data_IF_036991029321
#
_entry.id   IF_036991029321
#
_cell.length_a   1.000
_cell.length_b   1.000
_cell.length_c   1.000
_cell.angle_alpha   90.00
_cell.angle_beta   90.00
_cell.angle_gamma   90.00
#
_symmetry.space_group_name_H-M   'P 1'
#
loop_
_entity.id
_entity.type
_entity.pdbx_description
1 polymer ?
#
# COMPACT_ATOMS: atom_id res chain seq x y z
N UNK A 1 7.85 -2.12 3.93
CA UNK A 1 6.83 -3.38 3.12
C UNK A 1 6.81 -2.72 1.57
N UNK A 2 6.65 -4.08 0.81
CA UNK A 2 6.67 -3.48 -0.85
C UNK A 2 4.95 -4.09 -0.78
N UNK A 3 4.79 -3.85 -2.34
CA UNK A 3 3.30 -3.72 -2.36
C UNK A 3 2.68 -5.15 -2.79
N UNK A 4 3.96 -5.90 -3.11
CA UNK A 4 3.62 -7.68 -2.99
C UNK A 4 3.59 -7.92 -1.63
N UNK A 5 3.80 -7.55 -0.50
CA UNK A 5 3.71 -8.26 0.74
C UNK A 5 2.50 -7.96 1.26
N UNK A 6 2.02 -6.42 1.35
CA UNK A 6 0.81 -5.79 1.26
C UNK A 6 -0.41 -6.83 0.32
N UNK A 7 0.04 -7.41 -0.90
CA UNK A 7 -1.09 -8.09 -1.87
C UNK A 7 -1.11 -9.00 -0.78
N UNK A 8 0.32 -9.77 -0.19
CA UNK A 8 0.29 -11.32 -0.20
C UNK A 8 -0.75 -11.05 1.53
N UNK A 9 -0.62 -10.21 2.25
CA UNK A 9 -0.88 -10.34 4.01
C UNK A 9 -2.53 -9.99 3.32
N UNK A 10 -2.97 -9.03 2.64
CA UNK A 10 -4.44 -8.70 2.23
C UNK A 10 -4.87 -10.55 1.63
N UNK A 11 -4.33 -11.37 0.89
CA UNK A 11 -4.70 -12.49 0.53
C UNK A 11 -4.76 -13.39 1.49
N UNK A 12 -4.06 -13.34 2.48
CA UNK A 12 -3.90 -14.31 3.78
C UNK A 12 -4.64 -13.99 4.43
N UNK A 13 -5.26 -12.68 5.13
CA UNK A 13 -6.39 -12.11 5.50
C UNK A 13 -7.81 -12.56 5.35
N UNK A 14 -7.78 -11.85 3.97
CA UNK A 14 -9.05 -12.10 3.43
C UNK A 14 -9.18 -13.97 3.10
N UNK A 15 -8.76 -14.13 3.03
CA UNK A 15 -8.80 -16.36 3.35
C UNK A 15 -9.38 -16.96 4.79
N UNK A 16 -9.05 -16.01 5.67
CA UNK A 16 -9.56 -16.46 7.45
C UNK A 16 -10.68 -15.42 7.30
N UNK A 17 -11.06 -14.54 6.77
CA UNK A 17 -12.48 -13.62 7.15
C UNK A 17 -13.47 -14.72 6.81
N UNK A 18 -14.74 -14.33 6.73
CA UNK A 18 -16.52 -15.15 6.53
C UNK A 18 -16.23 -13.78 5.69
N UNK A 19 -15.71 -13.24 4.24
CA UNK A 19 -15.87 -12.97 3.25
C UNK A 19 -16.35 -13.64 1.90
N UNK A 20 -17.42 -13.32 1.28
CA UNK A 20 -17.87 -13.60 0.11
C UNK A 20 -16.89 -13.88 -0.71
N UNK A 21 -16.58 -14.30 -2.04
CA UNK A 21 -15.52 -13.88 -3.52
C UNK A 21 -15.69 -12.47 -3.41
N UNK A 22 -16.70 -11.63 -3.28
CA UNK A 22 -16.91 -10.10 -3.68
C UNK A 22 -16.03 -9.09 -2.72
N UNK A 23 -16.32 -9.28 -1.31
CA UNK A 23 -15.55 -8.67 -0.14
C UNK A 23 -14.44 -9.00 -0.05
N UNK A 24 -13.51 -10.66 -0.51
CA UNK A 24 -12.29 -10.97 -0.34
C UNK A 24 -11.12 -10.03 -1.37
N UNK A 25 -11.89 -9.43 -2.35
CA UNK A 25 -11.26 -8.78 -4.02
C UNK A 25 -11.48 -7.10 -3.58
N UNK A 26 -12.84 -7.21 -2.75
CA UNK A 26 -12.24 -5.30 -2.38
C UNK A 26 -11.62 -5.22 -1.07
N UNK A 27 -11.35 -6.56 -0.43
CA UNK A 27 -10.48 -6.16 1.11
C UNK A 27 -9.16 -6.42 0.31
N UNK A 28 -8.62 -7.56 -0.55
CA UNK A 28 -7.30 -7.11 -1.12
C UNK A 28 -7.21 -5.47 -1.77
N UNK A 29 -7.99 -5.61 -2.40
CA UNK A 29 -7.98 -4.15 -3.51
C UNK A 29 -7.69 -2.83 -2.23
N UNK A 30 -8.35 -3.11 -1.47
CA UNK A 30 -8.13 -2.03 -0.13
C UNK A 30 -6.63 -1.83 0.45
N UNK A 31 -6.30 -3.12 0.40
CA UNK A 31 -4.65 -3.37 1.13
C UNK A 31 -3.44 -2.48 0.22
N UNK A 32 -3.87 -2.92 -0.65
CA UNK A 32 -2.70 -2.56 -1.97
C UNK A 32 -3.17 -1.07 -2.55
N UNK A 33 -4.48 -0.48 -2.58
CA UNK A 33 -4.68 0.69 -2.98
C UNK A 33 -3.88 1.66 -3.08
N UNK A 34 -3.36 1.62 -1.51
CA UNK A 34 -2.28 3.08 -0.97
C UNK A 34 -1.23 3.22 -1.68
N UNK A 35 -0.67 2.05 -1.97
CA UNK A 35 0.53 1.90 -2.82
C UNK A 35 0.83 1.82 -3.74
N UNK A 36 -0.65 2.49 -4.36
CA UNK A 36 -0.22 3.11 -5.93
C UNK A 36 -0.23 4.25 -6.15
N UNK A 37 0.22 5.42 -4.84
CA UNK A 37 0.63 6.44 -5.16
C UNK A 37 2.09 6.72 -5.16
N UNK A 38 2.65 5.28 -5.20
CA UNK A 38 4.05 4.97 -5.60
C UNK A 38 4.62 5.30 -6.86
N UNK A 39 3.22 5.23 -7.83
CA UNK A 39 3.54 4.95 -8.99
C UNK A 39 3.83 6.38 -9.85
N UNK A 40 2.84 7.55 -9.47
CA UNK A 40 2.92 8.99 -10.12
C UNK A 40 4.55 9.72 -9.37
N UNK A 41 4.76 9.42 -7.93
CA UNK A 41 5.77 9.45 -7.40
C UNK A 41 6.93 9.01 -7.98
N UNK A 42 7.31 8.13 -8.26
CA UNK A 42 8.42 6.91 -9.06
C UNK A 42 8.69 7.67 -10.02
N UNK A 43 7.68 8.17 -11.26
CA UNK A 43 7.45 8.67 -12.72
C UNK A 43 7.63 10.26 -12.40
N UNK A 44 7.65 11.27 -11.44
CA UNK A 44 8.05 12.47 -11.18
C UNK A 44 9.18 12.36 -11.14
N UNK A 45 9.87 11.75 -10.07
CA UNK A 45 11.18 11.60 -9.50
C UNK A 45 12.48 10.82 -10.37
N UNK A 46 12.22 9.56 -10.92
CA UNK A 46 13.12 9.04 -11.73
C UNK A 46 12.61 9.35 -12.78
N UNK A 47 11.93 10.06 -13.46
CA UNK A 47 11.59 10.31 -15.11
C UNK A 47 11.84 8.79 -15.57
N UNK A 48 10.82 7.91 -14.78
CA UNK A 48 10.42 6.83 -15.75
C UNK A 48 9.18 7.10 -16.23
N UNK A 49 9.72 7.16 -17.87
CA UNK A 49 8.99 7.37 -19.29
C UNK A 49 7.89 6.38 -19.20
N UNK A 50 8.64 5.14 -19.47
CA UNK A 50 7.65 3.67 -19.72
C UNK A 50 6.54 3.71 -18.76
N UNK A 51 5.76 3.48 -18.99
CA UNK A 51 4.31 3.10 -18.22
C UNK A 51 4.66 2.03 -17.52
N UNK A 52 5.22 0.42 -17.94
CA UNK A 52 5.28 -0.52 -17.33
C UNK A 52 6.28 -0.79 -16.45
N UNK A 53 7.48 0.10 -17.25
CA UNK A 53 8.33 0.24 -16.04
C UNK A 53 8.04 0.77 -14.60
N UNK A 54 7.37 1.83 -14.79
CA UNK A 54 6.40 2.58 -13.49
C UNK A 54 5.45 1.37 -13.00
N UNK A 55 4.84 0.40 -13.54
CA UNK A 55 3.87 -0.36 -13.02
C UNK A 55 4.97 -1.25 -11.99
N UNK A 56 5.88 -2.12 -13.28
CA UNK A 56 7.25 -2.93 -12.30
C UNK A 56 7.41 -1.92 -11.09
N UNK A 57 7.79 -0.77 -11.19
CA UNK A 57 8.47 -0.37 -9.95
C UNK A 57 7.31 0.15 -8.81
N UNK A 58 6.45 0.26 -9.10
CA UNK A 58 5.44 0.35 -8.06
C UNK A 58 4.84 -1.05 -7.36
N UNK A 59 5.06 -1.79 -7.87
CA UNK A 59 4.72 -3.47 -7.67
C UNK A 59 5.78 -3.78 -7.08
N UNK A 60 6.83 -3.57 -7.05
CA UNK A 60 8.26 -4.79 -6.54
C UNK A 60 9.42 -3.36 -5.56
N UNK A 61 8.99 -1.85 -6.04
CA UNK A 61 9.71 -1.15 -5.10
C UNK A 61 11.27 -1.16 -5.85
N UNK A 62 11.60 -2.20 -7.34
CA UNK A 62 12.52 -2.23 -8.17
C UNK A 62 12.88 -1.75 -9.31
N UNK A 63 13.69 -1.67 -9.52
CA UNK A 63 14.29 -1.23 -11.12
C UNK A 63 15.89 -1.13 -10.86
N UNK A 64 16.31 -1.55 -12.45
CA UNK A 64 17.65 -1.84 -12.32
C UNK A 64 18.57 -0.29 -12.40
N UNK A 65 19.25 -0.33 -11.15
CA UNK A 65 19.75 1.43 -11.06
C UNK A 65 18.88 2.28 -10.00
N UNK A 66 17.32 1.95 -9.65
CA UNK A 66 16.26 2.68 -8.78
C UNK A 66 15.99 1.19 -7.40
N UNK A 67 16.06 1.77 -6.47
CA UNK A 67 15.09 0.87 -5.57
C UNK A 67 14.56 1.78 -4.76
N UNK A 68 13.53 1.38 -4.25
CA UNK A 68 12.45 2.84 -3.22
C UNK A 68 13.52 2.95 -1.89
N UNK A 69 14.15 1.75 -1.55
CA UNK A 69 14.77 2.22 -0.39
C UNK A 69 16.09 2.49 -0.80
N UNK A 70 16.64 2.91 -1.40
CA UNK A 70 17.92 3.05 -1.83
C UNK A 70 18.49 4.57 -1.59
N UNK A 71 19.38 4.62 -0.11
CA UNK A 71 19.30 5.45 0.97
C UNK A 71 20.34 6.63 0.10
N UNK A 72 21.06 6.46 -1.15
CA UNK A 72 21.50 7.36 -1.59
C UNK A 72 20.55 8.62 -2.60
N UNK A 73 19.24 7.95 -2.41
CA UNK A 73 17.93 8.45 -3.44
C UNK A 73 16.59 8.29 -2.28
N UNK A 74 16.92 8.76 -1.40
CA UNK A 74 15.25 8.84 -1.14
C UNK A 74 14.51 9.28 -1.55
N UNK A 75 13.15 8.30 -1.39
CA UNK A 75 11.67 8.92 -1.83
C UNK A 75 10.97 9.83 -1.04
N UNK A 76 11.71 11.04 -1.15
CA UNK A 76 10.26 11.79 -0.59
C UNK A 76 9.84 11.97 -1.57
N UNK A 77 8.54 12.08 -1.70
CA UNK A 77 7.23 12.01 -2.19
C UNK A 77 6.28 12.46 -1.64
N UNK A 78 5.68 13.42 -1.56
CA UNK A 78 4.46 13.67 -1.08
C UNK A 78 3.08 12.68 -1.19
N UNK A 79 3.27 11.90 -0.01
CA UNK A 79 1.89 10.59 -0.15
C UNK A 79 0.84 10.76 0.53
N UNK A 80 -0.33 11.54 0.52
CA UNK A 80 -1.31 12.21 0.83
C UNK A 80 -2.15 10.71 1.21
N UNK A 81 -2.16 9.46 0.25
CA UNK A 81 -2.92 8.45 1.05
C UNK A 81 -2.56 7.83 2.40
N UNK A 82 -1.21 8.05 2.33
CA UNK A 82 -0.26 7.29 3.68
C UNK A 82 -0.75 8.69 5.23
N UNK A 83 -1.58 9.49 4.43
CA UNK A 83 -1.63 10.61 6.00
C UNK A 83 -2.63 9.93 6.82
N UNK A 84 -2.29 9.78 8.47
CA UNK A 84 -3.07 9.09 8.87
C UNK A 84 -4.35 9.53 9.17
N UNK A 85 -4.80 10.66 8.80
CA UNK A 85 -6.16 11.54 8.58
C UNK A 85 -6.97 10.80 7.21
N UNK A 86 -5.95 10.67 6.27
CA UNK A 86 -6.92 10.10 5.41
C UNK A 86 -7.24 8.40 5.78
N UNK A 87 -6.20 7.92 6.95
CA UNK A 87 -6.69 6.47 6.93
C UNK A 87 -8.38 6.64 8.15
N UNK A 88 -8.16 7.45 8.53
CA UNK A 88 -9.18 7.89 9.68
C UNK A 88 -10.73 8.13 9.10
N UNK A 89 -10.32 8.82 8.23
CA UNK A 89 -11.73 9.42 6.93
C UNK A 89 -12.25 8.44 6.50
N UNK A 90 -11.30 8.17 5.88
CA UNK A 90 -11.54 6.17 4.96
C UNK A 90 -12.56 5.26 6.24
N UNK A 91 -11.80 4.95 6.99
CA UNK A 91 -12.29 3.98 8.17
C UNK A 91 -13.48 4.63 8.79
N UNK A 92 -13.69 5.26 8.87
CA UNK A 92 -15.05 5.90 9.23
C UNK A 92 -16.03 6.50 8.34
N UNK A 93 -15.71 6.09 7.12
CA UNK A 93 -16.69 6.66 5.99
C UNK A 93 -17.36 5.38 5.29
N UNK A 94 -16.34 4.14 5.77
CA UNK A 94 -16.58 2.46 5.78
C UNK A 94 -17.43 2.12 7.16
N UNK A 95 -17.14 2.53 8.17
CA UNK A 95 -17.98 2.65 9.22
C UNK A 95 -19.60 2.89 9.13
N UNK A 96 -19.43 3.81 8.15
CA UNK A 96 -21.39 4.54 7.73
C UNK A 96 -21.77 3.73 6.24
N UNK A 97 -20.98 3.21 5.64
CA UNK A 97 -21.23 2.69 4.49
C UNK A 97 -20.82 0.64 4.44
N UNK A 98 -22.26 0.43 5.16
CA UNK A 98 -21.46 -1.44 5.48
C UNK A 98 -21.05 -2.03 4.14
N UNK A 99 -21.45 -1.69 2.53
CA UNK A 99 -20.62 -1.91 1.28
C UNK A 99 -19.06 -1.81 1.23
N UNK A 100 -18.85 -0.51 1.91
CA UNK A 100 -17.59 -0.45 1.90
C UNK A 100 -16.48 -0.78 3.00
N UNK A 101 -16.88 -1.87 3.59
CA UNK A 101 -16.18 -2.31 5.00
C UNK A 101 -15.09 -3.05 4.42
N UNK A 102 -15.04 -3.96 3.53
CA UNK A 102 -13.99 -5.03 3.34
C UNK A 102 -12.97 -3.93 2.94
N UNK A 103 -13.46 -3.04 1.63
CA UNK A 103 -12.36 -2.42 1.01
C UNK A 103 -11.65 -1.38 2.04
N UNK A 104 -12.45 -1.01 3.06
CA UNK A 104 -11.46 0.06 4.20
C UNK A 104 -10.89 -0.81 5.63
N UNK A 105 -11.42 -1.91 5.90
CA UNK A 105 -10.70 -3.01 6.28
C UNK A 105 -9.59 -3.57 5.74
N UNK A 106 -9.20 -3.81 4.81
CA UNK A 106 -8.08 -3.42 3.64
C UNK A 106 -7.12 -2.37 3.78
N UNK A 107 -7.30 -1.37 3.55
CA UNK A 107 -6.88 -0.17 3.80
C UNK A 107 -6.18 0.09 5.47
N UNK A 108 -6.78 -0.47 6.21
CA UNK A 108 -6.15 -0.40 7.77
C UNK A 108 -5.40 -1.85 7.74
N UNK A 109 -5.70 -2.66 7.38
CA UNK A 109 -4.59 -3.48 7.36
C UNK A 109 -3.17 -3.23 6.75
N UNK A 110 -3.00 -2.81 5.76
CA UNK A 110 -2.22 -1.73 5.27
C UNK A 110 -1.38 -0.50 5.85
N UNK A 111 -2.08 0.17 6.62
CA UNK A 111 -1.53 0.83 8.00
C UNK A 111 -0.74 0.14 8.92
N UNK A 112 -1.10 -1.10 9.31
CA UNK A 112 -1.08 -1.70 10.50
C UNK A 112 -0.07 -2.10 10.06
N UNK A 113 0.57 -3.00 8.54
CA UNK A 113 1.68 -3.40 8.21
C UNK A 113 3.04 -2.37 7.75
N UNK A 114 2.65 -1.15 7.65
CA UNK A 114 3.53 -0.34 7.39
C UNK A 114 4.03 0.45 9.01
N UNK A 115 3.33 0.54 9.91
CA UNK A 115 3.67 0.55 11.21
C UNK A 115 4.56 -0.57 11.99
N UNK A 116 3.86 -2.02 11.74
CA UNK A 116 4.52 -3.06 12.10
C UNK A 116 6.41 -2.57 11.40
N UNK A 117 6.69 -2.41 9.76
CA UNK A 117 7.40 -2.08 9.89
C UNK A 117 8.90 -0.84 10.21
N UNK A 118 7.99 0.08 10.94
CA UNK A 118 8.43 0.70 11.00
C UNK A 118 9.02 0.60 12.49
N UNK A 119 8.32 -0.23 13.13
CA UNK A 119 8.43 -0.63 14.01
C UNK A 119 9.65 -1.45 14.62
N UNK A 120 9.84 -2.41 13.46
CA UNK A 120 10.85 -3.39 13.22
C UNK A 120 12.25 -2.95 13.12
N UNK A 121 11.99 -2.06 11.34
CA UNK A 121 13.16 -1.31 11.47
C UNK A 121 13.73 -0.50 12.54
N UNK A 122 13.14 -0.16 13.73
CA UNK A 122 13.55 0.52 14.77
C UNK A 122 14.06 -0.14 16.05
N UNK A 123 13.85 -1.63 15.71
CA UNK A 123 14.76 -2.15 16.69
C UNK A 123 15.31 -3.66 16.30
N UNK A 124 15.87 -3.09 15.13
CA UNK A 124 16.94 -3.47 14.30
C UNK A 124 17.70 -2.53 14.13
N UNK A 125 17.68 -1.48 14.09
CA UNK A 125 18.89 -0.60 13.40
C UNK A 125 19.46 -0.07 14.97
#
# INVERSE_FOLDING_TARGET
>A
MRTADHAAAGFIAASLLPFTRQESVEFVAGSVFIDLDHYPGAIKKYGIRNPIDGCVFALTGNLPGLAADDPRRPIEVDRPLHRIETAIGLGLVALLIRRARPAALGVLLHFALDVLDIVTDRRTA
#
